data_IF_871168764436
#
_entry.id   IF_871168764436
#
_cell.length_a   1.000
_cell.length_b   1.000
_cell.length_c   1.000
_cell.angle_alpha   90.00
_cell.angle_beta   90.00
_cell.angle_gamma   90.00
#
_symmetry.space_group_name_H-M   'P 1'
#
loop_
_entity.id
_entity.type
_entity.pdbx_description
1 polymer ?
#
# COMPACT_ATOMS: atom_id res chain seq x y z
N UNK A 1 -19.18 -34.49 15.00
CA UNK A 1 -19.12 -34.05 15.90
C UNK A 1 -17.63 -34.18 16.84
N UNK A 2 -16.53 -33.88 16.39
CA UNK A 2 -15.24 -34.15 16.77
C UNK A 2 -15.07 -32.98 17.70
N UNK A 3 -14.95 -33.11 18.76
CA UNK A 3 -14.16 -32.09 19.72
C UNK A 3 -12.68 -32.25 19.50
N UNK A 4 -12.03 -31.02 19.21
CA UNK A 4 -10.27 -31.24 19.53
C UNK A 4 -10.49 -31.23 21.05
N UNK A 5 -9.58 -32.36 21.34
CA UNK A 5 -9.38 -32.50 22.72
C UNK A 5 -8.50 -31.86 23.71
N UNK A 6 -7.65 -30.66 22.95
CA UNK A 6 -7.15 -29.32 23.44
C UNK A 6 -7.60 -28.35 24.07
N UNK A 7 -9.15 -28.18 24.25
CA UNK A 7 -10.03 -27.69 24.86
C UNK A 7 -10.46 -27.92 26.11
N UNK A 8 -10.17 -29.06 26.74
CA UNK A 8 -11.18 -29.22 27.96
C UNK A 8 -10.33 -28.92 29.06
N UNK A 9 -9.38 -27.97 29.04
CA UNK A 9 -9.06 -27.37 30.49
C UNK A 9 -8.94 -25.93 30.30
N UNK A 10 -9.68 -25.42 31.33
CA UNK A 10 -10.22 -23.86 31.11
C UNK A 10 -8.87 -22.95 31.24
N UNK A 11 -7.59 -23.29 31.72
CA UNK A 11 -6.69 -22.62 31.92
C UNK A 11 -6.02 -22.53 31.01
N UNK A 12 -6.01 -23.63 29.93
CA UNK A 12 -5.64 -23.33 28.56
C UNK A 12 -6.23 -22.71 28.01
N UNK A 13 -7.07 -23.09 27.62
CA UNK A 13 -8.10 -21.69 27.18
C UNK A 13 -7.62 -20.68 27.10
N UNK A 14 -7.59 -19.78 28.49
CA UNK A 14 -7.15 -18.83 29.47
C UNK A 14 -6.14 -18.23 28.86
N UNK A 15 -4.86 -19.18 28.87
CA UNK A 15 -3.32 -18.99 28.20
C UNK A 15 -3.51 -18.31 26.82
N UNK A 16 -4.47 -19.20 26.27
CA UNK A 16 -4.78 -19.24 24.79
C UNK A 16 -5.19 -17.81 24.05
N UNK A 17 -6.21 -17.23 24.87
CA UNK A 17 -7.21 -15.95 24.94
C UNK A 17 -5.96 -14.71 25.35
N UNK A 18 -5.12 -14.92 26.27
CA UNK A 18 -3.81 -14.12 26.59
C UNK A 18 -2.79 -13.92 25.59
N UNK A 19 -2.66 -15.13 24.88
CA UNK A 19 -1.57 -14.58 23.90
C UNK A 19 -2.35 -14.32 22.83
N UNK A 20 -3.29 -14.46 22.53
CA UNK A 20 -4.37 -13.91 21.11
C UNK A 20 -4.48 -12.47 21.70
N UNK A 21 -4.42 -11.87 22.39
CA UNK A 21 -4.16 -10.56 22.77
C UNK A 21 -5.69 -10.26 23.47
N UNK A 22 -6.28 -11.04 23.88
CA UNK A 22 -8.19 -10.87 24.58
C UNK A 22 -7.78 -10.12 26.19
N UNK A 23 -8.24 -9.40 26.28
CA UNK A 23 -8.15 -8.77 27.64
C UNK A 23 -9.13 -7.99 28.43
N UNK A 24 -10.33 -8.60 27.71
CA UNK A 24 -11.59 -8.01 28.22
C UNK A 24 -13.12 -9.15 27.40
N UNK A 25 -13.19 -10.05 29.16
CA UNK A 25 -14.44 -10.70 28.14
C UNK A 25 -15.92 -9.22 27.88
N UNK A 26 -16.43 -9.45 26.93
CA UNK A 26 -17.46 -8.54 27.08
C UNK A 26 -18.47 -8.85 27.22
N UNK A 27 -19.19 -10.34 27.08
CA UNK A 27 -20.42 -10.88 27.54
C UNK A 27 -20.39 -11.74 28.22
N UNK A 28 -21.09 -12.59 28.62
CA UNK A 28 -21.29 -14.33 29.53
C UNK A 28 -21.72 -14.88 28.31
N UNK A 29 -22.33 -14.66 27.26
CA UNK A 29 -22.16 -15.95 26.03
C UNK A 29 -22.09 -15.56 24.85
N UNK A 30 -21.31 -16.84 24.21
CA UNK A 30 -20.52 -17.38 23.71
C UNK A 30 -21.79 -16.92 21.88
N UNK A 31 -20.53 -15.54 21.15
CA UNK A 31 -21.68 -15.21 19.89
C UNK A 31 -21.01 -15.82 18.99
N UNK A 32 -22.01 -16.46 18.46
CA UNK A 32 -21.47 -17.53 16.73
C UNK A 32 -21.49 -16.41 15.85
N UNK A 33 -20.11 -16.27 15.51
CA UNK A 33 -19.67 -15.38 14.08
C UNK A 33 -19.81 -16.24 13.00
N UNK A 34 -20.00 -17.99 12.66
CA UNK A 34 -20.16 -18.10 11.74
C UNK A 34 -21.79 -18.32 11.24
N UNK A 35 -22.87 -17.62 12.41
CA UNK A 35 -24.04 -17.89 11.58
C UNK A 35 -24.22 -16.25 11.03
N UNK A 36 -24.57 -16.46 9.75
CA UNK A 36 -24.61 -15.16 9.25
C UNK A 36 -26.18 -14.77 9.69
N UNK A 37 -25.95 -12.74 9.88
CA UNK A 37 -26.58 -12.00 10.41
C UNK A 37 -27.83 -12.18 8.97
N UNK A 38 -29.53 -12.32 9.82
CA UNK A 38 -30.05 -11.89 9.10
C UNK A 38 -29.95 -9.74 9.00
N UNK A 39 -30.41 -9.69 7.84
CA UNK A 39 -30.40 -8.20 7.48
C UNK A 39 -31.03 -7.30 7.95
N UNK A 40 -30.55 -6.70 8.84
CA UNK A 40 -31.43 -5.15 9.63
C UNK A 40 -31.91 -4.09 8.73
N UNK A 41 -32.96 -3.72 8.29
CA UNK A 41 -32.74 -2.40 7.48
C UNK A 41 -32.46 -1.32 8.21
N UNK A 42 -31.65 -0.36 7.01
CA UNK A 42 -30.23 0.46 7.16
C UNK A 42 -31.31 1.50 8.14
N UNK A 43 -30.70 2.42 9.24
CA UNK A 43 -30.95 3.44 10.03
C UNK A 43 -30.37 4.85 9.20
N UNK A 44 -31.40 5.62 8.59
CA UNK A 44 -30.98 7.17 8.15
C UNK A 44 -29.65 7.78 8.69
N UNK A 45 -29.06 7.98 8.15
CA UNK A 45 -27.71 8.67 8.40
C UNK A 45 -28.12 10.24 8.87
N UNK A 46 -26.96 10.59 10.04
CA UNK A 46 -27.03 11.76 10.56
C UNK A 46 -26.54 13.10 9.84
N UNK A 47 -27.15 13.54 9.65
CA UNK A 47 -26.63 14.96 8.68
C UNK A 47 -25.52 16.00 9.12
N UNK A 48 -24.32 16.05 8.94
CA UNK A 48 -23.61 17.06 9.13
C UNK A 48 -23.73 18.34 8.98
N UNK A 49 -23.58 19.46 9.69
CA UNK A 49 -23.64 20.56 9.93
C UNK A 49 -21.95 21.26 9.13
N UNK A 50 -22.66 22.48 8.62
CA UNK A 50 -21.63 22.90 7.56
C UNK A 50 -20.74 23.66 8.33
N UNK A 51 -19.29 24.19 7.71
CA UNK A 51 -18.51 24.83 8.24
C UNK A 51 -18.26 26.28 8.43
N UNK A 52 -18.35 26.64 9.76
CA UNK A 52 -18.40 27.95 9.48
C UNK A 52 -17.11 28.77 9.27
N UNK A 53 -16.31 29.91 8.76
CA UNK A 53 -15.20 30.82 8.30
C UNK A 53 -14.79 31.22 9.32
N UNK A 54 -13.78 31.24 9.48
CA UNK A 54 -12.78 32.13 10.39
C UNK A 54 -11.68 33.12 9.96
N UNK A 55 -11.67 34.23 10.52
CA UNK A 55 -11.08 35.49 9.70
C UNK A 55 -9.29 35.13 9.62
N UNK A 56 -8.88 35.65 8.85
CA UNK A 56 -7.35 36.17 8.02
C UNK A 56 -6.75 37.01 9.39
N UNK A 57 -5.40 36.58 9.58
CA UNK A 57 -4.41 37.82 9.98
C UNK A 57 -2.88 36.93 10.32
N UNK A 58 -2.04 37.61 10.02
CA UNK A 58 -1.16 37.76 8.69
C UNK A 58 0.31 37.32 8.55
N UNK A 59 0.98 37.74 7.89
CA UNK A 59 1.99 37.41 7.46
C UNK A 59 3.25 37.45 8.39
N UNK A 60 4.28 36.42 8.64
CA UNK A 60 5.66 36.67 8.75
C UNK A 60 5.96 35.30 8.84
N UNK A 61 7.24 34.78 8.86
CA UNK A 61 8.44 34.79 7.53
C UNK A 61 8.37 33.68 6.54
N UNK A 62 8.89 34.34 4.94
CA UNK A 62 9.45 33.52 3.82
C UNK A 62 10.51 32.16 4.30
N UNK A 63 10.02 30.95 4.05
CA UNK A 63 11.59 30.24 3.74
C UNK A 63 11.92 30.55 3.23
N UNK A 64 13.32 30.46 2.15
CA UNK A 64 13.83 30.68 0.99
C UNK A 64 13.07 29.22 -0.19
N UNK A 65 12.95 29.87 -1.25
CA UNK A 65 12.15 29.14 -2.52
C UNK A 65 12.34 27.93 -3.09
N UNK A 66 11.26 27.02 -2.03
CA UNK A 66 10.89 25.92 -2.79
C UNK A 66 10.81 26.38 -4.53
N UNK A 67 10.80 25.37 -5.48
CA UNK A 67 10.58 25.60 -6.49
C UNK A 67 9.62 24.69 -6.73
N UNK A 68 7.92 24.86 -6.81
CA UNK A 68 7.43 24.35 -7.21
C UNK A 68 7.49 23.49 -8.34
N UNK A 69 7.12 22.65 -8.83
CA UNK A 69 7.29 21.57 -10.06
C UNK A 69 6.12 22.42 -11.39
N UNK A 70 6.51 23.53 -12.09
CA UNK A 70 6.04 23.94 -12.99
C UNK A 70 5.35 22.63 -13.71
N UNK A 71 4.30 23.04 -14.29
CA UNK A 71 3.58 21.84 -15.51
C UNK A 71 5.08 21.45 -16.53
N UNK A 72 5.85 22.24 -16.76
CA UNK A 72 6.80 22.01 -17.51
C UNK A 72 7.78 20.39 -16.75
N UNK A 73 7.99 20.13 -15.70
CA UNK A 73 8.32 19.35 -14.92
C UNK A 73 7.93 17.93 -15.32
N UNK A 74 6.05 18.08 -14.72
CA UNK A 74 5.69 16.70 -15.31
C UNK A 74 5.55 16.31 -16.28
N UNK A 75 5.81 17.68 -17.30
CA UNK A 75 5.95 17.05 -18.89
C UNK A 75 7.34 15.81 -19.18
N UNK A 76 8.27 16.85 -18.54
CA UNK A 76 9.56 16.15 -18.88
C UNK A 76 9.50 15.11 -17.96
N UNK A 77 9.17 14.25 -16.82
CA UNK A 77 8.92 13.31 -16.24
C UNK A 77 8.29 12.27 -17.25
N UNK A 78 7.12 12.39 -18.04
CA UNK A 78 6.52 11.76 -19.15
C UNK A 78 7.12 11.47 -19.60
N UNK A 79 8.20 12.40 -20.26
CA UNK A 79 9.13 12.34 -21.84
C UNK A 79 10.52 11.17 -21.50
N UNK A 80 10.58 11.38 -20.32
CA UNK A 80 11.49 10.53 -20.10
C UNK A 80 11.15 9.19 -19.67
N UNK A 81 9.94 9.13 -18.87
CA UNK A 81 9.67 7.93 -18.75
C UNK A 81 9.15 7.08 -20.03
N UNK A 82 8.89 7.99 -20.54
CA UNK A 82 8.23 7.10 -21.43
C UNK A 82 9.56 6.74 -23.18
N UNK A 83 10.28 7.68 -22.91
CA UNK A 83 11.94 6.93 -23.69
C UNK A 83 12.17 5.62 -23.34
N UNK A 84 12.43 5.34 -21.84
CA UNK A 84 12.81 4.21 -21.62
C UNK A 84 12.66 3.01 -21.70
N UNK A 85 12.70 1.79 -22.29
CA UNK A 85 12.65 0.42 -22.86
C UNK A 85 12.70 -0.24 -22.29
N UNK A 86 13.65 -0.26 -20.98
CA UNK A 86 13.69 -1.75 -20.12
C UNK A 86 13.55 -0.62 -18.77
N UNK A 87 13.95 -1.81 -17.79
CA UNK A 87 13.45 -0.93 -15.99
C UNK A 87 15.17 -1.05 -15.62
N UNK A 88 16.30 -1.38 -16.09
CA UNK A 88 17.59 -0.66 -16.39
C UNK A 88 17.69 0.89 -16.97
N UNK A 89 16.71 1.35 -17.65
CA UNK A 89 16.77 2.23 -18.70
C UNK A 89 16.18 3.30 -17.76
N UNK A 90 15.20 2.89 -17.26
CA UNK A 90 13.58 3.84 -16.43
C UNK A 90 14.94 3.94 -15.10
N UNK A 91 15.71 2.94 -14.28
CA UNK A 91 16.75 3.36 -13.03
C UNK A 91 17.25 3.85 -13.29
N UNK A 92 18.00 4.14 -14.74
CA UNK A 92 19.07 5.45 -14.67
C UNK A 92 18.45 6.91 -15.20
N UNK A 93 17.21 6.66 -15.61
CA UNK A 93 17.01 8.01 -15.90
C UNK A 93 16.26 8.51 -14.99
N UNK A 94 15.63 7.79 -13.64
CA UNK A 94 15.08 8.16 -12.47
C UNK A 94 16.27 8.56 -11.76
N UNK A 95 17.51 8.06 -12.02
CA UNK A 95 18.86 8.29 -11.00
C UNK A 95 19.06 9.64 -11.75
N UNK A 96 18.99 9.96 -13.07
CA UNK A 96 18.97 11.21 -13.24
C UNK A 96 18.59 12.52 -13.45
N UNK A 97 17.20 12.09 -12.97
CA UNK A 97 15.97 12.94 -13.08
C UNK A 97 16.17 14.39 -11.55
N UNK A 98 16.38 15.32 -12.13
CA UNK A 98 16.36 16.53 -11.00
C UNK A 98 15.38 16.64 -11.06
N UNK A 99 13.97 17.05 -11.20
CA UNK A 99 12.60 17.73 -10.64
C UNK A 99 11.84 17.21 -9.86
N UNK A 100 12.38 16.73 -9.41
CA UNK A 100 11.88 15.81 -7.90
C UNK A 100 12.17 16.48 -6.82
N UNK A 101 11.50 17.41 -5.21
CA UNK A 101 12.41 17.59 -4.51
C UNK A 101 12.52 16.90 -3.70
N UNK A 102 12.35 15.63 -3.71
CA UNK A 102 12.65 14.43 -2.86
C UNK A 102 13.90 14.08 -2.81
N UNK A 103 14.48 14.39 -4.04
CA UNK A 103 15.70 14.30 -4.84
C UNK A 103 17.14 14.38 -3.53
N UNK A 104 16.81 16.05 -3.51
CA UNK A 104 17.71 16.60 -2.74
C UNK A 104 17.49 16.18 -1.39
N UNK A 105 16.29 15.71 -0.69
CA UNK A 105 16.66 15.22 0.77
C UNK A 105 16.89 14.08 1.37
N UNK A 106 16.66 12.92 -0.02
CA UNK A 106 16.88 10.99 0.22
C UNK A 106 18.33 10.81 -0.22
N UNK A 107 18.79 9.86 0.71
CA UNK A 107 19.72 9.56 0.32
C UNK A 107 20.20 8.06 -0.62
N UNK A 108 19.64 7.91 -1.21
CA UNK A 108 19.89 6.85 -1.69
C UNK A 108 17.98 6.76 -3.00
N UNK A 109 18.46 6.75 -4.37
CA UNK A 109 17.33 5.78 -5.27
C UNK A 109 16.86 4.57 -4.36
N UNK A 110 15.46 5.21 -4.34
CA UNK A 110 14.88 3.15 -3.96
C UNK A 110 13.74 2.82 -5.25
N UNK A 111 14.18 2.27 -6.00
CA UNK A 111 13.48 2.02 -7.37
C UNK A 111 13.20 0.80 -7.19
N UNK A 112 13.57 -0.47 -6.74
CA UNK A 112 12.67 -1.55 -6.39
C UNK A 112 13.20 -2.77 -6.03
N UNK A 113 12.73 -3.89 -5.56
CA UNK A 113 13.18 -4.98 -5.23
C UNK A 113 12.25 -6.33 -5.42
N UNK A 114 13.09 -7.71 -5.38
CA UNK A 114 12.08 -8.81 -6.14
C UNK A 114 12.45 -8.78 -7.87
N UNK A 115 11.43 -9.82 -8.15
CA UNK A 115 11.52 -10.51 -9.51
C UNK A 115 10.81 -9.37 -10.29
N UNK A 116 11.49 -9.02 -11.01
CA UNK A 116 10.72 -8.03 -12.34
C UNK A 116 9.75 -9.12 -13.22
N UNK A 117 10.02 -10.07 -13.28
CA UNK A 117 8.78 -10.81 -14.21
C UNK A 117 8.19 -11.77 -12.75
N UNK A 118 7.95 -11.34 -11.72
CA UNK A 118 7.37 -12.17 -11.05
C UNK A 118 5.70 -11.23 -11.47
N UNK A 119 4.67 -12.50 -10.97
CA UNK A 119 2.95 -12.49 -11.70
C UNK A 119 2.62 -11.41 -10.76
N UNK A 120 2.97 -10.89 -9.95
CA UNK A 120 2.42 -9.85 -8.55
C UNK A 120 3.57 -8.81 -8.21
N UNK A 121 2.93 -7.52 -8.33
CA UNK A 121 3.96 -6.31 -7.94
C UNK A 121 2.86 -5.80 -7.17
N UNK A 122 3.85 -5.37 -6.05
CA UNK A 122 3.08 -4.44 -5.13
C UNK A 122 4.10 -2.92 -4.79
N UNK A 123 2.89 -2.28 -4.68
CA UNK A 123 3.59 -0.71 -4.96
C UNK A 123 2.38 -0.37 -3.23
N UNK A 124 4.04 0.76 -2.70
CA UNK A 124 3.74 1.17 -1.80
C UNK A 124 3.68 2.57 -1.94
N UNK A 125 3.51 4.03 -0.65
CA UNK A 125 3.97 4.86 -1.03
C UNK A 125 4.47 5.93 -1.34
N UNK A 126 6.19 5.37 -0.24
CA UNK A 126 7.12 5.67 -0.35
C UNK A 126 8.38 5.54 0.52
N UNK A 127 9.28 5.32 0.56
CA UNK A 127 10.70 4.85 1.45
C UNK A 127 10.57 5.26 2.81
N UNK A 128 10.56 4.67 4.12
CA UNK A 128 11.27 5.51 5.16
C UNK A 128 12.74 5.31 5.23
N UNK A 129 13.07 5.47 5.98
CA UNK A 129 14.51 5.77 6.94
C UNK A 129 15.45 4.49 6.62
N UNK A 130 15.44 3.30 6.68
CA UNK A 130 15.87 2.02 6.73
C UNK A 130 15.79 2.01 4.85
N UNK A 131 14.61 1.93 4.52
CA UNK A 131 15.14 1.83 3.19
C UNK A 131 15.76 2.87 2.02
N UNK A 132 16.17 4.49 2.46
CA UNK A 132 16.84 5.56 2.13
C UNK A 132 18.06 4.79 2.14
N UNK A 133 18.31 4.69 3.46
CA UNK A 133 19.54 4.17 3.48
C UNK A 133 20.15 2.88 2.73
N UNK A 134 19.19 1.54 2.25
CA UNK A 134 20.08 0.76 1.65
C UNK A 134 19.83 0.68 0.50
N UNK A 135 18.79 1.69 -0.43
CA UNK A 135 18.21 1.59 -1.37
C UNK A 135 17.84 0.46 -2.04
N UNK A 136 16.83 -0.33 -1.15
CA UNK A 136 15.92 -1.40 -1.37
C UNK A 136 14.28 -0.84 -0.95
N UNK A 137 13.12 -1.17 -1.01
CA UNK A 137 12.37 -1.01 -0.36
C UNK A 137 11.85 -1.93 0.69
N UNK A 138 10.83 -1.48 1.54
CA UNK A 138 10.57 -2.35 2.23
C UNK A 138 11.31 -3.27 3.31
N UNK A 139 12.15 -2.44 3.56
CA UNK A 139 13.55 -3.40 4.17
C UNK A 139 13.19 -3.33 5.89
N UNK A 140 12.69 -2.09 6.23
CA UNK A 140 12.28 -1.40 7.64
C UNK A 140 11.65 -2.65 8.19
N UNK A 141 10.78 -2.37 9.48
CA UNK A 141 9.84 -3.24 10.21
C UNK A 141 8.65 -3.34 9.59
N UNK A 142 8.03 -2.35 8.77
CA UNK A 142 6.57 -2.50 7.71
C UNK A 142 7.13 -3.31 6.84
N UNK A 143 8.46 -3.75 6.04
CA UNK A 143 8.79 -4.48 5.13
C UNK A 143 9.21 -5.74 5.84
N UNK A 144 9.23 -5.85 7.45
CA UNK A 144 9.32 -7.23 8.08
C UNK A 144 7.90 -7.86 8.26
N UNK A 145 6.96 -6.94 8.05
CA UNK A 145 5.66 -7.31 8.27
C UNK A 145 4.89 -7.87 6.83
N UNK A 146 5.52 -7.24 5.84
CA UNK A 146 5.11 -7.53 4.26
C UNK A 146 5.39 -9.25 4.04
N UNK A 147 7.19 -8.87 4.52
CA UNK A 147 7.49 -10.70 4.67
C UNK A 147 6.94 -11.46 4.82
N UNK A 148 6.52 -11.15 6.37
CA UNK A 148 5.64 -12.93 7.05
C UNK A 148 4.02 -12.36 6.36
N UNK A 149 3.09 -11.29 5.44
CA UNK A 149 2.39 -11.29 4.94
C UNK A 149 1.82 -12.48 3.59
N UNK A 150 3.40 -12.04 2.92
CA UNK A 150 4.00 -12.65 1.78
C UNK A 150 4.00 -14.37 2.20
N UNK A 151 4.72 -14.56 3.11
CA UNK A 151 4.83 -16.21 3.25
C UNK A 151 3.75 -16.68 3.53
N UNK A 152 2.76 -15.97 4.65
CA UNK A 152 1.54 -16.73 4.61
C UNK A 152 0.50 -17.04 3.58
N UNK A 153 1.25 -16.27 2.60
CA UNK A 153 0.52 -17.08 0.73
C UNK A 153 1.19 -18.23 0.29
N UNK A 154 2.26 -18.03 0.51
CA UNK A 154 3.41 -19.19 0.27
C UNK A 154 4.11 -18.16 -0.68
N UNK A 155 4.25 -16.62 -0.52
CA UNK A 155 5.38 -15.74 -1.76
C UNK A 155 6.42 -15.20 -0.60
N UNK A 156 7.35 -15.27 -1.58
CA UNK A 156 8.40 -14.42 -0.90
C UNK A 156 8.82 -13.49 -1.96
N UNK A 157 9.96 -12.74 -1.85
CA UNK A 157 10.30 -11.14 -2.77
C UNK A 157 11.04 -12.04 -3.78
N UNK A 158 11.18 -13.42 -3.77
CA UNK A 158 11.56 -13.75 -5.19
C UNK A 158 11.23 -13.98 -6.07
N UNK A 159 9.80 -14.32 -5.52
CA UNK A 159 8.24 -14.91 -6.56
C UNK A 159 7.55 -12.92 -6.98
N UNK A 160 7.68 -11.62 -6.21
CA UNK A 160 7.16 -10.64 -6.44
C UNK A 160 7.53 -9.62 -6.88
N UNK A 161 7.46 -8.47 -7.47
CA UNK A 161 8.26 -7.37 -7.51
C UNK A 161 7.57 -5.68 -6.41
N UNK A 162 8.19 -5.58 -5.67
CA UNK A 162 7.99 -4.80 -5.15
C UNK A 162 8.73 -3.26 -5.58
N UNK A 163 7.53 -2.15 -5.70
CA UNK A 163 8.00 -0.39 -5.70
C UNK A 163 7.17 0.36 -4.46
N UNK A 164 7.34 1.66 -4.84
CA UNK A 164 6.63 2.76 -4.26
C UNK A 164 6.05 3.65 -5.53
N UNK A 165 5.16 4.46 -4.99
CA UNK A 165 4.65 5.39 -6.15
C UNK A 165 5.98 6.74 -6.47
N UNK A 166 6.32 7.17 -5.05
CA UNK A 166 7.60 8.21 -4.84
C UNK A 166 8.71 6.83 -4.60
N UNK A 167 10.08 7.23 -5.46
CA UNK A 167 11.35 6.43 -4.68
C UNK A 167 12.24 6.71 -4.21
N UNK A 168 12.07 8.26 -3.71
CA UNK A 168 12.77 8.93 -2.61
C UNK A 168 12.28 9.10 -1.34
N UNK A 169 13.28 9.33 -0.64
CA UNK A 169 11.97 9.47 1.22
C UNK A 169 11.46 10.56 1.74
N UNK A 170 10.55 10.62 1.93
CA UNK A 170 9.96 12.53 1.95
C UNK A 170 10.51 13.02 3.47
N UNK A 171 10.62 14.25 3.80
CA UNK A 171 11.62 14.51 4.80
C UNK A 171 10.61 14.13 5.70
N UNK A 172 11.19 13.15 7.23
CA UNK A 172 10.21 13.39 8.41
C UNK A 172 9.81 12.12 8.47
N UNK A 173 9.56 11.05 6.85
CA UNK A 173 8.77 10.25 6.76
C UNK A 173 7.01 10.86 6.53
N UNK A 174 6.69 12.06 6.25
CA UNK A 174 5.76 12.33 5.65
C UNK A 174 5.35 12.00 4.46
N UNK A 175 3.88 12.13 4.44
CA UNK A 175 3.17 11.86 3.12
C UNK A 175 3.61 12.49 1.91
N UNK A 176 4.02 12.05 0.64
CA UNK A 176 4.32 12.72 -0.34
C UNK A 176 3.27 13.98 -0.85
N UNK A 177 3.58 14.94 -1.22
CA UNK A 177 2.65 15.97 -1.22
C UNK A 177 2.19 15.62 -2.57
N UNK A 178 0.58 16.01 -3.44
CA UNK A 178 0.41 15.43 -4.51
C UNK A 178 0.85 16.08 -5.64
N UNK A 179 1.82 17.03 -5.48
CA UNK A 179 3.04 17.56 -6.79
C UNK A 179 3.76 16.24 -6.73
N UNK A 180 4.85 16.27 -5.59
CA UNK A 180 5.67 14.83 -5.57
C UNK A 180 5.30 14.08 -6.03
N UNK A 181 3.98 13.38 -5.74
CA UNK A 181 3.24 12.26 -6.20
C UNK A 181 3.04 11.86 -7.87
N UNK A 182 2.49 13.23 -8.53
CA UNK A 182 2.58 13.61 -10.12
C UNK A 182 3.72 13.62 -10.48
N UNK A 183 4.64 13.76 -10.05
CA UNK A 183 6.16 14.25 -10.72
C UNK A 183 6.39 12.97 -10.50
N UNK A 184 6.39 12.04 -9.95
CA UNK A 184 6.72 10.24 -10.14
C UNK A 184 5.73 9.15 -10.42
N UNK A 185 4.69 9.83 -10.78
CA UNK A 185 3.49 9.10 -11.49
C UNK A 185 3.79 8.51 -12.84
N UNK A 186 4.60 9.19 -13.38
CA UNK A 186 4.70 8.78 -14.71
C UNK A 186 5.51 7.54 -14.60
N UNK A 187 6.96 7.39 -14.16
CA UNK A 187 7.49 6.80 -13.67
C UNK A 187 7.43 5.01 -13.19
N UNK A 188 6.56 5.28 -11.95
CA UNK A 188 5.54 3.95 -11.81
C UNK A 188 5.09 3.41 -12.64
N UNK A 189 3.90 4.34 -13.45
CA UNK A 189 3.54 3.77 -14.50
C UNK A 189 4.11 2.69 -15.50
N UNK A 190 5.20 3.79 -15.98
CA UNK A 190 6.18 3.25 -16.97
C UNK A 190 6.61 1.53 -16.29
N UNK A 191 7.13 1.69 -14.85
CA UNK A 191 7.71 0.71 -14.67
C UNK A 191 6.78 -0.40 -14.27
N UNK A 192 5.64 -0.30 -14.36
CA UNK A 192 4.14 -1.30 -13.96
C UNK A 192 3.98 -1.90 -15.22
N UNK A 193 4.32 -1.27 -16.30
CA UNK A 193 4.16 -1.25 -17.74
C UNK A 193 5.26 -2.33 -18.33
N UNK A 194 6.72 -1.68 -18.06
CA UNK A 194 7.59 -2.92 -18.43
C UNK A 194 7.79 -4.46 -17.49
N UNK A 195 7.40 -3.85 -16.23
CA UNK A 195 7.52 -5.44 -15.59
C UNK A 195 6.28 -6.30 -15.73
N UNK A 196 5.01 -5.88 -16.28
CA UNK A 196 3.85 -6.58 -16.96
C UNK A 196 3.53 -7.66 -15.81
N UNK A 197 2.97 -6.96 -14.49
CA UNK A 197 2.83 -8.05 -13.95
C UNK A 197 1.07 -8.52 -14.11
N UNK A 198 0.72 -9.86 -13.42
CA UNK A 198 -0.83 -10.45 -14.18
C UNK A 198 -1.41 -9.28 -12.47
N UNK A 199 -1.04 -9.13 -11.27
CA UNK A 199 -1.43 -8.56 -10.00
C UNK A 199 -1.10 -7.48 -9.84
N UNK A 200 -1.48 -6.13 -9.69
CA UNK A 200 -0.94 -5.29 -9.17
C UNK A 200 -1.78 -5.49 -7.01
N UNK A 201 -0.99 -4.82 -6.60
CA UNK A 201 -1.69 -5.16 -4.99
C UNK A 201 -0.79 -3.85 -4.60
N UNK A 202 -1.94 -2.94 -4.21
CA UNK A 202 -1.64 -1.07 -3.89
C UNK A 202 -1.63 -1.47 -2.35
N UNK A 203 -0.61 -0.93 -1.53
CA UNK A 203 -0.11 -0.88 -0.19
C UNK A 203 -0.83 0.14 0.37
N UNK A 204 -2.13 0.44 0.59
CA UNK A 204 -2.34 1.59 0.97
C UNK A 204 -2.97 2.65 0.53
N UNK A 205 -3.95 3.65 1.10
CA UNK A 205 -4.60 4.97 0.89
C UNK A 205 -3.82 5.12 -0.55
N UNK A 206 -2.45 5.78 -0.22
CA UNK A 206 -2.10 6.45 -1.13
C UNK A 206 -1.64 6.34 -2.37
N UNK A 207 -0.96 4.69 -2.52
CA UNK A 207 -0.80 3.78 -3.26
C UNK A 207 -2.37 3.48 -4.36
N UNK A 208 -3.12 3.18 -3.64
CA UNK A 208 -4.63 3.27 -4.41
C UNK A 208 -5.02 3.97 -5.13
N UNK A 209 -5.30 5.62 -3.89
CA UNK A 209 -6.00 6.46 -4.20
C UNK A 209 -5.32 6.87 -5.93
N UNK A 210 -3.82 6.73 -5.83
CA UNK A 210 -3.53 7.37 -6.86
C UNK A 210 -3.26 6.41 -8.43
N UNK A 211 -3.07 5.27 -8.23
CA UNK A 211 -3.13 4.56 -9.11
C UNK A 211 -4.32 4.02 -9.93
N UNK A 212 -5.59 4.38 -9.01
CA UNK A 212 -6.46 3.99 -9.63
C UNK A 212 -7.97 4.94 -9.68
N UNK A 213 -7.16 6.40 -9.87
CA UNK A 213 -7.71 7.95 -10.29
C UNK A 213 -9.24 8.16 -8.93
N UNK A 214 -9.08 7.55 -7.91
CA UNK A 214 -9.77 7.71 -6.98
C UNK A 214 -9.56 8.23 -5.72
N UNK A 215 -10.49 9.37 -5.12
CA UNK A 215 -10.76 9.73 -4.00
C UNK A 215 -11.63 8.72 -2.58
N UNK A 216 -11.76 7.63 -2.94
CA UNK A 216 -12.13 6.79 -2.03
C UNK A 216 -11.35 6.62 -1.00
N UNK A 217 -11.82 6.50 0.49
CA UNK A 217 -10.58 5.78 1.71
C UNK A 217 -10.27 4.30 1.49
N UNK A 218 -9.15 4.63 1.62
CA UNK A 218 -8.61 2.39 1.74
C UNK A 218 -9.27 2.05 2.23
N UNK A 219 -10.44 1.98 3.36
CA UNK A 219 -11.32 1.21 4.51
C UNK A 219 -12.32 0.52 3.30
N UNK A 220 -12.95 1.58 2.42
CA UNK A 220 -13.69 1.04 1.50
C UNK A 220 -13.38 0.37 0.59
N UNK A 221 -12.26 0.34 -0.47
CA UNK A 221 -11.62 0.06 -1.22
C UNK A 221 -10.97 -0.86 -1.36
N UNK A 222 -10.50 -1.74 0.25
CA UNK A 222 -9.71 -2.79 0.57
C UNK A 222 -10.33 -3.95 -0.03
N UNK A 223 -10.09 -5.04 -0.46
CA UNK A 223 -9.95 -6.45 -0.95
C UNK A 223 -11.12 -6.81 -2.03
N UNK A 224 -11.57 -5.68 -2.55
CA UNK A 224 -12.56 -5.61 -4.20
C UNK A 224 -11.57 -5.22 -5.10
N UNK A 225 -11.45 -6.14 -6.09
CA UNK A 225 -10.56 -6.13 -6.96
C UNK A 225 -11.08 -5.01 -8.24
N UNK A 226 -10.03 -4.29 -8.68
CA UNK A 226 -10.61 -3.20 -9.52
C UNK A 226 -9.75 -3.22 -11.22
N UNK A 227 -10.16 -3.43 -12.02
CA UNK A 227 -9.34 -2.76 -13.40
C UNK A 227 -8.41 -1.95 -13.54
N UNK A 228 -7.13 -2.25 -13.70
CA UNK A 228 -6.36 -1.39 -14.23
C UNK A 228 -5.36 -1.28 -15.86
N UNK A 229 -5.25 -0.35 -15.86
CA UNK A 229 -5.02 -0.08 -17.10
C UNK A 229 -3.63 0.49 -17.48
N UNK A 230 -2.44 -0.68 -17.42
CA UNK A 230 -1.15 -0.66 -18.29
C UNK A 230 -0.90 0.06 -19.30
N UNK A 231 -1.57 0.79 -20.26
CA UNK A 231 -1.60 1.41 -21.29
C UNK A 231 -1.36 0.02 -22.33
N UNK A 232 -0.70 -1.55 -21.51
CA UNK A 232 -0.79 -2.25 -22.60
C UNK A 232 -1.88 -3.79 -22.38
N UNK A 233 -2.50 -3.25 -21.48
CA UNK A 233 -3.51 -4.32 -21.42
C UNK A 233 -3.97 -3.94 -19.83
N UNK A 234 -5.07 -4.49 -19.72
CA UNK A 234 -5.68 -4.58 -18.56
C UNK A 234 -5.49 -5.49 -17.37
N UNK A 235 -5.16 -5.46 -16.36
CA UNK A 235 -4.71 -6.20 -15.14
C UNK A 235 -6.06 -6.05 -14.10
N UNK A 236 -5.74 -6.73 -12.75
CA UNK A 236 -6.53 -6.73 -12.22
C UNK A 236 -5.48 -5.90 -10.79
N UNK A 237 -6.19 -5.12 -9.76
CA UNK A 237 -5.49 -4.54 -8.99
C UNK A 237 -6.33 -4.44 -7.57
N UNK A 238 -5.52 -4.75 -6.44
CA UNK A 238 -6.07 -5.24 -5.39
C UNK A 238 -5.49 -4.01 -4.28
N UNK A 239 -6.59 -2.81 -3.50
CA UNK A 239 -6.04 -2.43 -2.75
C UNK A 239 -6.05 -3.21 -1.11
N UNK A 240 -5.12 -2.96 -0.48
CA UNK A 240 -5.00 -3.52 1.10
C UNK A 240 -4.32 -2.47 1.64
N UNK A 241 -4.61 -2.91 2.93
CA UNK A 241 -3.98 -2.18 4.00
C UNK A 241 -2.25 -1.90 3.91
N UNK A 242 -1.52 -1.03 4.08
CA UNK A 242 -0.21 -0.48 4.49
C UNK A 242 0.21 -1.20 5.63
N UNK A 243 1.48 -2.01 5.68
CA UNK A 243 2.10 -2.48 6.94
C UNK A 243 2.15 -1.49 8.03
N UNK A 244 2.76 -0.98 7.37
CA UNK A 244 2.98 0.50 8.35
C UNK A 244 1.81 0.77 9.23
N UNK A 245 0.57 0.66 8.59
CA UNK A 245 -0.66 1.21 9.50
C UNK A 245 -1.16 -0.18 10.73
N UNK A 246 -0.83 -1.56 9.93
CA UNK A 246 -1.14 -2.70 10.80
C UNK A 246 -0.03 -2.99 12.11
N UNK A 247 0.96 -2.39 11.48
CA UNK A 247 2.01 -1.85 13.41
C UNK A 247 1.40 -1.16 13.91
N UNK A 248 0.38 -0.14 13.58
CA UNK A 248 -0.07 0.76 14.85
C UNK A 248 -1.90 0.65 14.78
N UNK A 249 -1.90 -0.37 14.00
CA UNK A 249 -3.43 -0.69 14.59
C UNK A 249 -3.41 -2.33 13.88
N UNK A 250 -2.79 -3.25 14.99
CA UNK A 250 -2.72 -4.70 14.71
C UNK A 250 -3.96 -5.40 14.39
N UNK A 251 -5.54 -4.93 15.24
CA UNK A 251 -6.17 -4.85 15.01
C UNK A 251 -7.22 -5.51 13.64
N UNK A 252 -6.53 -4.57 12.65
CA UNK A 252 -7.09 -4.16 11.28
C UNK A 252 -6.08 -5.57 10.92
N UNK A 253 -4.88 -6.55 11.05
CA UNK A 253 -4.43 -7.37 10.63
C UNK A 253 -5.21 -8.50 9.58
N UNK A 254 -6.64 -8.65 10.56
CA UNK A 254 -7.45 -10.08 10.43
C UNK A 254 -7.93 -9.15 8.81
N UNK A 255 -8.42 -8.11 8.45
CA UNK A 255 -8.64 -7.49 7.27
C UNK A 255 -7.76 -7.96 6.70
N UNK A 256 -6.58 -7.12 6.38
CA UNK A 256 -5.23 -7.54 5.41
C UNK A 256 -4.96 -8.97 4.89
N UNK A 257 -5.75 -9.74 5.77
CA UNK A 257 -5.08 -11.56 6.01
C UNK A 257 -6.44 -11.73 5.01
N UNK A 258 -7.90 -11.75 5.40
CA UNK A 258 -8.23 -11.68 3.73
C UNK A 258 -8.61 -10.86 2.58
N UNK A 259 -7.84 -9.88 2.43
CA UNK A 259 -7.13 -9.71 0.64
C UNK A 259 -6.15 -10.32 0.68
N UNK A 260 -5.35 -10.40 1.66
CA UNK A 260 -4.35 -11.83 1.06
C UNK A 260 -4.78 -13.52 0.69
N UNK A 261 -5.43 -13.49 1.12
CA UNK A 261 -6.37 -14.67 0.77
C UNK A 261 -7.22 -14.65 -0.66
N UNK A 262 -7.56 -13.71 -0.91
CA UNK A 262 -8.22 -13.25 -2.31
C UNK A 262 -7.20 -13.17 -3.02
N UNK A 263 -6.10 -12.62 -2.77
CA UNK A 263 -4.74 -12.40 -3.68
C UNK A 263 -4.28 -14.17 -4.45
N UNK A 264 -4.53 -14.85 -2.93
CA UNK A 264 -4.16 -16.37 -3.34
C UNK A 264 -4.75 -17.31 -3.95
N UNK A 265 -6.57 -17.26 -3.91
CA UNK A 265 -7.25 -17.49 -4.35
C UNK A 265 -7.13 -17.15 -6.25
N UNK A 266 -6.74 -16.31 -6.77
CA UNK A 266 -6.88 -15.67 -7.69
C UNK A 266 -5.28 -16.35 -8.55
N UNK A 267 -4.24 -16.30 -7.51
CA UNK A 267 -2.94 -16.54 -8.05
C UNK A 267 -2.92 -18.46 -8.12
N UNK A 268 -3.93 -19.17 -7.36
CA UNK A 268 -4.37 -20.39 -7.56
C UNK A 268 -4.91 -20.89 -8.49
N UNK A 269 -6.17 -20.17 -9.00
CA UNK A 269 -6.91 -20.40 -10.13
C UNK A 269 -6.63 -19.91 -11.20
N UNK A 270 -5.61 -19.83 -11.74
CA UNK A 270 -4.65 -19.34 -12.72
C UNK A 270 -3.18 -20.36 -12.93
N UNK A 271 -3.09 -21.34 -12.21
CA UNK A 271 -1.90 -22.28 -12.38
C UNK A 271 -2.41 -23.53 -12.79
N UNK A 272 -2.73 -23.87 -14.57
CA UNK A 272 -3.37 -24.85 -14.85
C UNK A 272 -2.48 -25.92 -14.01
N UNK A 273 -3.54 -27.02 -13.75
CA UNK A 273 -3.00 -28.25 -13.27
C UNK A 273 -2.02 -28.80 -13.67
#
# INVERSE_FOLDING_TARGET
MNADPRLDDPAELIAWYAEMGVDIALDEEPVDRFAAPARAPAAPEPSAPAPSATPSAPATLRPQATVAPSDDTAREAREIARAATTLEELRTALDNFHGCNLRLTATQLVFADGNPAGRVMLIGEGPGRDEDLQGLPFVGRSGQLLDRMLGAIGLNREAVYIANIVPWRPPGNRKPTPQETAVCRPFIERQIQLADPEFLVLLGGSAASELLDTSDGILKMRGRWRDYDTGTRRIRALPTLHPAYLLRQPIHKRLAWRDLLTLKEALDAQVPA
#
